data_IF_509872257898
#
_entry.id   IF_509872257898
#
_cell.length_a   1.000
_cell.length_b   1.000
_cell.length_c   1.000
_cell.angle_alpha   90.00
_cell.angle_beta   90.00
_cell.angle_gamma   90.00
#
_symmetry.space_group_name_H-M   'P 1'
#
loop_
_entity.id
_entity.type
_entity.pdbx_description
1 polymer ?
#
# COMPACT_ATOMS: atom_id res chain seq x y z
N UNK A 1 24.36 -1.57 18.19
CA UNK A 1 23.36 -2.22 18.08
C UNK A 1 22.44 -1.51 17.06
N UNK A 2 21.82 -2.16 16.25
CA UNK A 2 21.22 -1.65 15.37
C UNK A 2 20.05 -2.38 14.92
N UNK A 3 18.70 -1.79 14.94
CA UNK A 3 17.51 -1.96 15.04
C UNK A 3 17.12 -1.59 13.90
N UNK A 4 16.12 -2.33 12.97
CA UNK A 4 15.23 -2.16 11.97
C UNK A 4 14.20 -2.10 12.26
N UNK A 5 13.62 -0.94 11.56
CA UNK A 5 12.19 -0.15 11.87
C UNK A 5 11.51 -0.74 10.60
N UNK A 6 10.55 -1.37 10.27
CA UNK A 6 9.19 -1.58 9.33
C UNK A 6 7.81 -0.88 9.60
N UNK A 7 7.36 -1.07 8.79
CA UNK A 7 5.86 -0.83 8.77
C UNK A 7 5.16 -1.57 8.06
N UNK A 8 3.96 -2.55 8.38
CA UNK A 8 2.88 -2.76 7.52
C UNK A 8 1.36 -2.26 7.38
N UNK A 9 1.08 -2.22 6.52
CA UNK A 9 0.00 -1.53 6.19
C UNK A 9 -0.94 -2.71 5.35
N UNK A 10 -2.26 -2.69 6.00
CA UNK A 10 -3.28 -3.61 5.10
C UNK A 10 -4.06 -2.58 4.26
N UNK A 11 -4.40 -2.61 2.70
CA UNK A 11 -5.04 -2.56 1.84
C UNK A 11 -6.23 -3.48 1.37
N UNK A 12 -7.44 -3.11 1.80
CA UNK A 12 -8.93 -3.79 1.06
C UNK A 12 -9.27 -2.73 -0.06
N UNK A 13 -9.05 -1.70 -0.59
CA UNK A 13 -9.61 -1.10 -1.70
C UNK A 13 -8.10 -0.54 -2.35
N UNK A 14 -8.45 -0.05 -3.77
CA UNK A 14 -7.75 0.96 -4.36
C UNK A 14 -7.46 2.41 -3.78
N UNK A 15 -6.78 2.89 -3.99
CA UNK A 15 -6.42 4.35 -3.21
C UNK A 15 -6.76 5.34 -4.44
N UNK A 16 -7.86 6.03 -3.96
CA UNK A 16 -8.91 7.15 -4.68
C UNK A 16 -8.19 8.13 -5.43
N UNK A 17 -6.74 8.34 -5.00
CA UNK A 17 -5.92 9.28 -5.51
C UNK A 17 -4.71 8.75 -5.45
N UNK A 18 -4.56 8.60 -7.05
CA UNK A 18 -3.00 8.19 -7.29
C UNK A 18 -2.24 9.31 -8.66
N UNK A 19 -0.98 9.46 -8.33
CA UNK A 19 -0.45 10.45 -9.03
C UNK A 19 1.00 9.30 -9.88
N UNK A 20 0.61 9.86 -11.05
CA UNK A 20 1.77 9.39 -11.96
C UNK A 20 3.04 10.16 -11.84
N UNK A 21 4.14 9.44 -11.25
CA UNK A 21 5.54 10.15 -11.65
C UNK A 21 6.43 9.33 -12.58
N UNK A 22 7.97 10.08 -12.21
CA UNK A 22 8.62 9.51 -13.07
C UNK A 22 8.33 7.90 -13.57
N UNK A 23 8.71 7.51 -14.54
CA UNK A 23 9.39 5.81 -15.15
C UNK A 23 7.67 5.36 -15.15
N UNK A 24 6.48 6.31 -15.06
CA UNK A 24 4.94 5.37 -14.94
C UNK A 24 4.67 4.57 -13.05
N UNK A 25 5.68 5.10 -12.23
CA UNK A 25 5.45 4.57 -11.24
C UNK A 25 4.12 5.46 -10.90
N UNK A 26 3.12 4.52 -9.84
CA UNK A 26 2.22 5.41 -9.00
C UNK A 26 3.02 5.58 -7.60
N UNK A 27 2.08 7.04 -7.30
CA UNK A 27 2.79 7.44 -6.20
C UNK A 27 1.13 7.65 -5.44
N UNK A 28 1.16 7.45 -4.36
CA UNK A 28 -0.29 7.82 -3.40
C UNK A 28 0.15 7.56 -1.70
N UNK A 29 -1.17 8.42 -1.28
CA UNK A 29 -0.77 8.17 0.11
C UNK A 29 -2.13 7.67 0.87
N UNK A 30 -1.63 6.50 2.11
CA UNK A 30 -2.14 5.69 2.44
C UNK A 30 -2.57 6.80 4.31
N UNK A 31 -3.83 6.67 4.44
CA UNK A 31 -4.30 7.76 5.74
C UNK A 31 -4.58 6.25 6.61
N UNK A 32 -3.67 6.35 7.48
CA UNK A 32 -4.37 4.95 8.98
C UNK A 32 -4.38 5.85 10.13
N UNK A 33 -5.66 6.43 9.66
CA UNK A 33 -6.09 7.08 10.78
C UNK A 33 -5.30 8.51 11.69
N UNK A 34 -3.99 7.44 12.13
CA UNK A 34 -3.14 8.47 13.23
C UNK A 34 -1.85 9.24 11.81
N UNK A 35 -1.42 8.48 10.91
CA UNK A 35 -0.19 8.63 10.00
C UNK A 35 -0.76 8.93 8.90
N UNK A 36 0.05 9.52 7.65
CA UNK A 36 -0.16 9.33 6.24
C UNK A 36 1.07 8.95 5.80
N UNK A 37 0.72 7.96 5.37
CA UNK A 37 2.00 6.89 4.74
C UNK A 37 2.04 7.23 2.85
N UNK A 38 2.92 8.30 2.76
CA UNK A 38 3.67 8.15 1.21
C UNK A 38 4.17 6.85 0.79
N UNK A 39 3.62 6.13 -0.24
CA UNK A 39 4.25 5.01 -1.49
C UNK A 39 4.15 5.37 -2.51
N UNK A 40 5.59 4.66 -3.04
CA UNK A 40 5.41 5.21 -4.68
C UNK A 40 5.79 3.28 -5.29
N UNK A 41 4.94 2.88 -6.07
CA UNK A 41 5.39 1.48 -6.51
C UNK A 41 5.69 1.54 -7.78
N UNK A 42 5.81 0.50 -8.08
CA UNK A 42 6.29 0.68 -9.67
C UNK A 42 5.18 -0.15 -10.56
N UNK A 43 4.72 0.15 -11.86
CA UNK A 43 4.07 0.30 -12.40
C UNK A 43 3.56 -1.35 -12.92
N UNK A 44 4.43 -2.11 -12.90
CA UNK A 44 4.06 -3.81 -12.40
C UNK A 44 3.04 -4.04 -11.11
N UNK A 45 3.84 -3.86 -10.54
CA UNK A 45 3.08 -4.09 -9.28
C UNK A 45 1.78 -3.08 -8.37
N UNK A 46 1.18 -1.94 -9.58
CA UNK A 46 0.19 -1.17 -9.58
C UNK A 46 -0.71 -1.67 -9.77
N UNK A 47 -0.40 -2.47 -11.66
CA UNK A 47 -1.05 -3.21 -12.49
C UNK A 47 -1.75 -4.32 -11.78
N UNK A 48 -0.73 -5.42 -10.90
CA UNK A 48 -1.37 -6.40 -10.32
C UNK A 48 -2.21 -6.25 -9.25
N UNK A 49 -1.81 -4.46 -8.36
CA UNK A 49 -3.34 -4.56 -7.51
C UNK A 49 -4.62 -4.17 -7.95
N UNK A 50 -4.32 -3.56 -9.11
CA UNK A 50 -5.76 -2.73 -10.36
C UNK A 50 -6.49 -4.01 -10.72
N UNK A 51 -5.37 -5.57 -10.94
CA UNK A 51 -6.00 -6.68 -11.37
C UNK A 51 -7.06 -7.82 -10.64
N UNK A 52 -5.95 -7.65 -9.35
CA UNK A 52 -7.08 -8.12 -7.98
C UNK A 52 -8.10 -7.68 -7.49
N UNK A 53 -8.12 -6.29 -7.41
CA UNK A 53 -9.52 -5.40 -7.53
C UNK A 53 -10.29 -5.53 -8.39
N UNK A 54 -10.25 -6.12 -9.44
CA UNK A 54 -10.94 -6.33 -10.22
C UNK A 54 -11.50 -7.60 -10.46
N UNK A 55 -10.45 -8.55 -10.30
CA UNK A 55 -10.96 -10.48 -10.49
C UNK A 55 -11.55 -10.58 -9.10
N UNK A 56 -11.33 -10.15 -7.86
CA UNK A 56 -11.51 -10.75 -6.36
C UNK A 56 -12.81 -9.86 -5.75
N UNK A 57 -13.90 -10.46 -5.29
CA UNK A 57 -15.08 -9.42 -4.86
C UNK A 57 -14.90 -9.41 -3.69
N UNK A 58 -13.68 -9.84 -2.70
CA UNK A 58 -12.85 -9.43 -1.59
C UNK A 58 -11.41 -9.88 -1.79
N UNK A 59 -10.51 -8.82 -1.58
CA UNK A 59 -9.28 -8.78 -1.01
C UNK A 59 -8.21 -8.20 -0.11
N UNK A 60 -7.07 -8.65 0.11
CA UNK A 60 -6.45 -7.95 1.26
C UNK A 60 -4.85 -7.71 0.65
N UNK A 61 -4.18 -6.61 0.39
CA UNK A 61 -2.92 -6.42 -0.08
C UNK A 61 -1.95 -5.78 1.26
N UNK A 62 -1.36 -6.60 1.59
CA UNK A 62 -0.33 -5.82 2.46
C UNK A 62 1.28 -5.47 1.56
N UNK A 63 1.24 -4.29 2.17
CA UNK A 63 2.58 -3.33 2.34
C UNK A 63 3.33 -3.25 3.29
N UNK A 64 4.56 -3.59 2.90
CA UNK A 64 5.76 -4.03 3.92
C UNK A 64 6.48 -3.06 3.64
N UNK A 65 7.67 -2.16 4.20
CA UNK A 65 8.49 -1.58 3.61
C UNK A 65 9.11 -0.70 4.92
N UNK A 66 10.33 -0.07 4.86
CA UNK A 66 11.01 1.26 5.71
C UNK A 66 10.20 2.63 6.41
N UNK A 67 10.67 2.77 7.12
CA UNK A 67 10.33 4.17 6.81
C UNK A 67 10.73 5.38 6.48
N UNK A 68 10.94 6.11 5.53
CA UNK A 68 11.88 6.83 5.30
C UNK A 68 11.74 8.33 5.66
N UNK A 69 11.49 9.04 4.83
CA UNK A 69 11.52 10.68 4.55
C UNK A 69 10.21 11.41 5.74
N UNK A 70 9.90 12.28 6.69
CA UNK A 70 8.87 12.86 7.35
C UNK A 70 8.39 13.51 6.10
N UNK A 71 7.09 13.45 5.95
CA UNK A 71 6.19 14.39 5.22
C UNK A 71 5.40 15.12 6.77
N UNK A 72 4.11 15.93 6.10
CA UNK A 72 3.11 16.43 7.02
C UNK A 72 2.05 15.10 7.37
N UNK A 73 1.92 15.37 8.68
CA UNK A 73 1.39 14.14 9.25
C UNK A 73 1.57 12.83 8.89
N UNK A 74 3.43 12.38 8.50
CA UNK A 74 3.64 11.02 8.70
C UNK A 74 4.68 10.89 7.86
N UNK A 75 4.56 9.96 7.52
CA UNK A 75 6.40 9.44 6.76
C UNK A 75 5.67 9.08 4.88
N UNK A 76 7.50 9.02 4.02
CA UNK A 76 7.39 7.95 3.20
C UNK A 76 7.64 7.08 3.20
N UNK A 77 7.24 5.39 2.83
CA UNK A 77 7.52 4.63 2.92
C UNK A 77 8.61 4.12 1.49
N UNK A 78 9.76 3.40 2.24
CA UNK A 78 11.18 3.44 1.26
C UNK A 78 10.62 1.11 0.62
N UNK A 79 11.44 1.30 0.13
CA UNK A 79 11.36 -0.34 -0.65
C UNK A 79 10.05 -1.03 -0.74
N UNK A 80 9.04 -0.15 -0.93
CA UNK A 80 7.39 -1.09 -0.48
C UNK A 80 7.32 -2.50 -1.52
N UNK A 81 7.20 -3.66 -0.69
CA UNK A 81 6.86 -4.81 -0.88
C UNK A 81 5.36 -5.00 -1.07
N UNK A 82 4.63 -5.43 -2.11
CA UNK A 82 3.29 -5.68 -2.17
C UNK A 82 2.92 -7.42 -2.07
N UNK A 83 2.21 -7.67 -1.28
CA UNK A 83 1.46 -9.27 -1.57
C UNK A 83 0.13 -8.93 -1.29
N UNK A 84 -0.74 -9.66 -2.08
CA UNK A 84 -2.02 -9.21 -2.56
C UNK A 84 -2.41 -10.94 -1.85
N UNK A 85 -3.87 -11.06 -1.44
CA UNK A 85 -4.73 -11.94 -1.36
C UNK A 85 -6.13 -12.16 -1.55
N UNK A 86 -6.64 -12.72 -1.97
CA UNK A 86 -8.06 -13.00 -2.18
C UNK A 86 -8.62 -13.46 -1.31
N UNK A 87 -9.78 -12.98 -0.90
CA UNK A 87 -10.36 -13.02 0.57
C UNK A 87 -11.96 -13.76 0.40
N UNK A 88 -11.54 -15.00 0.17
CA UNK A 88 -13.00 -15.73 -0.05
C UNK A 88 -13.87 -15.40 1.24
N UNK A 89 -14.77 -15.31 1.41
CA UNK A 89 -15.79 -14.73 2.44
C UNK A 89 -15.66 -16.02 3.34
N UNK A 90 -15.21 -15.46 4.75
CA UNK A 90 -15.70 -15.89 5.74
C UNK A 90 -16.28 -14.36 6.04
N UNK A 91 -17.06 -14.21 7.09
CA UNK A 91 -18.11 -13.51 7.33
C UNK A 91 -16.72 -12.63 8.40
N UNK A 92 -15.97 -11.49 8.01
CA UNK A 92 -15.68 -10.48 9.20
C UNK A 92 -16.80 -9.98 9.77
N UNK A 93 -16.78 -10.79 10.78
CA UNK A 93 -17.25 -10.22 12.32
C UNK A 93 -16.73 -9.16 12.63
N UNK A 94 -17.20 -8.02 12.22
CA UNK A 94 -17.03 -6.44 13.43
C UNK A 94 -15.95 -6.88 14.10
#
# INVERSE_FOLDING_TARGET
MSGKLEINIKLNALPEKTQMVKNGWQQFVVETGRHKVKLTIRPRTWKKLQQSAASYPSWIAFVTGKVGSRIKGGFEMTEPAIQIFECKGKNIEQ
#
